data_IF_844629082954
#
_entry.id   IF_844629082954
#
_cell.length_a   1.000
_cell.length_b   1.000
_cell.length_c   1.000
_cell.angle_alpha   90.00
_cell.angle_beta   90.00
_cell.angle_gamma   90.00
#
_symmetry.space_group_name_H-M   'P 1'
#
loop_
_entity.id
_entity.type
_entity.pdbx_description
1 polymer ?
#
# COMPACT_ATOMS: atom_id res chain seq x y z
N UNK A 1 -30.18 21.48 53.16
CA UNK A 1 -29.44 20.39 53.25
C UNK A 1 -29.49 19.46 52.29
N UNK A 2 -30.56 19.10 51.86
CA UNK A 2 -30.48 17.93 50.72
C UNK A 2 -30.00 18.67 49.18
N UNK A 3 -30.86 19.58 49.17
CA UNK A 3 -30.26 20.15 47.85
C UNK A 3 -29.33 20.13 47.19
N UNK A 4 -28.18 20.98 48.07
CA UNK A 4 -26.80 21.18 47.97
C UNK A 4 -26.13 19.85 47.48
N UNK A 5 -26.73 18.70 48.49
CA UNK A 5 -26.09 17.30 47.91
C UNK A 5 -26.25 17.48 46.16
N UNK A 6 -27.53 17.29 46.17
CA UNK A 6 -28.16 16.99 44.90
C UNK A 6 -27.29 17.43 44.14
N UNK A 7 -27.15 19.22 44.05
CA UNK A 7 -26.16 19.99 42.86
C UNK A 7 -24.79 19.63 42.51
N UNK A 8 -24.12 19.31 44.05
CA UNK A 8 -22.69 18.59 43.83
C UNK A 8 -22.92 17.35 43.49
N UNK A 9 -23.90 16.59 43.46
CA UNK A 9 -23.78 15.30 42.68
C UNK A 9 -24.00 15.45 40.77
N UNK A 10 -24.82 16.74 40.46
CA UNK A 10 -25.52 16.77 39.17
C UNK A 10 -24.23 17.21 38.21
N UNK A 11 -23.12 18.19 39.52
CA UNK A 11 -22.34 18.69 38.65
C UNK A 11 -20.89 17.82 38.64
N UNK A 12 -20.52 16.36 39.47
CA UNK A 12 -19.90 15.49 39.45
C UNK A 12 -19.89 14.73 38.45
N UNK A 13 -21.34 14.56 38.11
CA UNK A 13 -21.57 14.30 36.83
C UNK A 13 -21.43 14.26 35.73
N UNK A 14 -22.03 15.85 35.82
CA UNK A 14 -21.77 16.54 34.39
C UNK A 14 -19.85 16.49 34.26
N UNK A 15 -19.27 16.71 34.53
CA UNK A 15 -18.01 16.54 35.23
C UNK A 15 -17.44 15.27 34.59
N UNK A 16 -17.60 14.38 35.18
CA UNK A 16 -17.52 13.30 34.49
C UNK A 16 -17.52 12.76 33.02
N UNK A 17 -18.94 13.58 32.42
CA UNK A 17 -19.39 12.86 31.39
C UNK A 17 -18.63 13.79 30.59
N UNK A 18 -18.24 14.94 30.96
CA UNK A 18 -17.34 15.94 29.51
C UNK A 18 -16.02 15.24 29.48
N UNK A 19 -15.45 14.60 30.69
CA UNK A 19 -14.16 14.34 30.72
C UNK A 19 -14.43 12.64 30.22
N UNK A 20 -15.71 12.17 30.32
CA UNK A 20 -15.37 10.60 29.31
C UNK A 20 -15.75 10.84 27.87
N UNK A 21 -16.64 12.16 27.26
CA UNK A 21 -16.34 12.54 26.34
C UNK A 21 -15.37 12.82 25.93
N UNK A 22 -15.17 13.51 26.08
CA UNK A 22 -13.06 14.00 26.13
C UNK A 22 -12.09 12.79 25.71
N UNK A 23 -12.05 12.02 26.37
CA UNK A 23 -11.24 10.59 26.00
C UNK A 23 -12.24 9.83 25.04
N UNK A 24 -13.42 9.73 25.07
CA UNK A 24 -14.15 9.25 23.73
C UNK A 24 -14.22 9.81 22.58
N UNK A 25 -14.10 11.04 22.43
CA UNK A 25 -14.00 11.59 21.16
C UNK A 25 -12.28 11.82 21.21
N UNK A 26 -11.18 11.08 21.94
CA UNK A 26 -9.44 11.69 21.45
C UNK A 26 -9.25 12.60 20.81
N UNK A 27 -9.63 13.42 22.12
CA UNK A 27 -9.46 15.01 21.90
C UNK A 27 -7.59 14.98 22.45
N UNK A 28 -7.93 14.74 23.82
CA UNK A 28 -6.29 14.19 24.08
C UNK A 28 -5.38 14.02 22.87
N UNK A 29 -5.44 12.96 22.20
CA UNK A 29 -4.24 12.83 21.43
C UNK A 29 -4.67 13.55 20.40
N UNK A 30 -5.61 14.29 20.00
CA UNK A 30 -5.33 15.43 18.77
C UNK A 30 -4.62 16.58 18.83
N UNK A 31 -4.60 16.98 20.21
CA UNK A 31 -3.90 17.89 21.45
C UNK A 31 -2.73 17.56 21.41
N UNK A 32 -2.43 16.60 21.77
CA UNK A 32 -0.84 16.14 22.45
C UNK A 32 -0.26 15.30 20.95
N UNK A 33 -0.84 15.54 19.57
CA UNK A 33 -0.12 15.01 18.47
C UNK A 33 1.34 16.38 18.13
N UNK A 34 1.87 15.45 17.58
CA UNK A 34 3.39 16.14 17.62
C UNK A 34 2.87 17.10 15.51
N UNK A 35 3.62 17.63 15.53
CA UNK A 35 3.19 18.56 13.79
C UNK A 35 4.39 17.79 13.04
N UNK A 36 3.69 17.43 11.89
CA UNK A 36 4.79 17.06 10.82
C UNK A 36 5.97 18.21 10.51
N UNK A 37 5.51 19.28 10.68
CA UNK A 37 6.77 20.39 9.89
C UNK A 37 7.79 20.20 11.37
N UNK A 38 7.72 20.20 12.60
CA UNK A 38 8.55 19.72 13.52
C UNK A 38 9.38 18.65 13.51
N UNK A 39 10.05 18.50 11.93
CA UNK A 39 10.74 17.10 11.47
C UNK A 39 10.18 15.81 11.62
N UNK A 40 9.60 15.41 10.63
CA UNK A 40 9.22 14.13 10.78
C UNK A 40 9.96 12.76 11.03
N UNK A 41 9.76 11.69 11.88
CA UNK A 41 10.41 11.10 11.83
C UNK A 41 9.63 9.68 11.91
N UNK A 42 10.08 8.91 11.72
CA UNK A 42 9.51 7.75 12.04
C UNK A 42 10.40 6.34 11.71
N UNK A 43 10.75 5.24 12.64
CA UNK A 43 11.54 3.78 12.87
C UNK A 43 11.31 3.33 11.20
N UNK A 44 12.82 3.04 10.93
CA UNK A 44 14.08 3.42 11.41
C UNK A 44 14.33 5.17 11.48
N UNK A 45 14.58 5.61 12.36
CA UNK A 45 15.24 7.03 12.42
C UNK A 45 16.60 7.37 11.93
N UNK A 46 16.63 7.03 10.79
CA UNK A 46 18.19 7.50 9.99
C UNK A 46 17.87 8.37 8.80
N UNK A 47 19.31 8.59 8.03
CA UNK A 47 18.47 8.55 6.47
C UNK A 47 19.13 7.15 6.16
N UNK A 48 17.71 6.42 5.32
CA UNK A 48 17.91 5.33 4.23
C UNK A 48 18.42 4.99 3.31
N UNK A 49 19.13 6.38 2.55
CA UNK A 49 19.25 6.53 1.36
C UNK A 49 20.08 5.42 1.27
N UNK A 50 21.63 5.20 1.74
CA UNK A 50 22.31 4.28 1.89
C UNK A 50 22.50 3.10 2.10
N UNK A 51 21.02 2.64 2.57
CA UNK A 51 20.80 1.32 2.45
C UNK A 51 20.00 1.00 1.03
N UNK A 52 19.31 1.80 0.67
CA UNK A 52 18.84 1.64 -0.57
C UNK A 52 19.50 1.63 -1.57
N UNK A 53 20.77 1.99 -1.67
CA UNK A 53 21.42 1.90 -2.78
C UNK A 53 22.40 0.14 -2.62
N UNK A 54 22.77 0.07 -1.30
CA UNK A 54 23.17 -0.99 -0.85
C UNK A 54 22.78 -2.36 -1.43
N UNK A 55 20.85 -2.36 -1.21
CA UNK A 55 19.83 -3.18 -1.66
C UNK A 55 20.16 -3.26 -2.84
N UNK A 56 19.61 -2.26 -3.71
CA UNK A 56 19.77 -2.51 -5.33
C UNK A 56 20.88 -2.67 -5.89
N UNK A 57 22.12 -2.67 -5.19
CA UNK A 57 23.31 -3.22 -5.63
C UNK A 57 23.78 -4.50 -5.08
N UNK A 58 22.55 -5.21 -4.64
CA UNK A 58 22.35 -6.52 -4.38
C UNK A 58 23.29 -7.04 -3.40
N UNK A 59 23.35 -5.87 -2.69
CA UNK A 59 24.53 -6.09 -1.64
C UNK A 59 23.66 -6.74 -0.24
N UNK A 60 24.82 -7.10 0.96
CA UNK A 60 23.96 -7.46 2.30
C UNK A 60 24.00 -5.91 2.73
N UNK A 61 22.63 -5.38 3.31
CA UNK A 61 22.47 -3.84 3.63
C UNK A 61 23.37 -3.79 5.20
N UNK A 62 23.79 -2.70 5.66
CA UNK A 62 24.92 -2.16 6.16
C UNK A 62 23.78 -2.26 8.00
N UNK A 63 23.04 -2.17 7.96
CA UNK A 63 22.09 -2.22 8.70
C UNK A 63 20.69 -3.37 8.48
N UNK A 64 20.49 -4.41 9.78
CA UNK A 64 19.50 -5.31 9.33
C UNK A 64 18.13 -4.58 9.33
N UNK A 65 17.74 -5.36 7.74
CA UNK A 65 15.63 -4.66 7.73
C UNK A 65 15.22 -5.42 9.32
N UNK A 66 14.02 -4.52 8.87
CA UNK A 66 13.53 -4.00 10.27
C UNK A 66 12.23 -4.85 10.30
N UNK A 67 11.55 -4.98 9.00
CA UNK A 67 10.34 -5.81 8.28
C UNK A 67 11.14 -7.07 7.84
N UNK A 68 10.63 -8.08 7.91
CA UNK A 68 10.62 -8.98 7.24
C UNK A 68 9.31 -9.92 7.08
N UNK A 69 8.82 -9.69 5.53
CA UNK A 69 7.65 -10.21 5.33
C UNK A 69 7.84 -11.85 4.84
N UNK A 70 7.70 -12.76 5.86
CA UNK A 70 8.23 -13.81 5.31
C UNK A 70 7.29 -15.29 4.53
N UNK A 71 6.73 -14.32 4.22
CA UNK A 71 5.14 -15.40 3.25
C UNK A 71 5.90 -15.84 2.21
N UNK A 72 5.61 -17.11 1.75
CA UNK A 72 6.38 -17.90 0.36
C UNK A 72 5.15 -17.39 -0.80
N UNK A 73 5.33 -16.97 -1.80
CA UNK A 73 4.94 -17.24 -3.05
C UNK A 73 4.36 -18.68 -3.29
N UNK A 74 3.31 -19.44 -3.01
CA UNK A 74 2.55 -20.46 -3.31
C UNK A 74 2.28 -20.94 -4.80
N UNK A 75 2.79 -20.29 -6.01
CA UNK A 75 2.29 -20.22 -7.25
C UNK A 75 3.46 -19.10 -7.73
N UNK A 76 4.07 -19.39 -9.18
CA UNK A 76 4.35 -18.42 -10.01
C UNK A 76 3.69 -18.43 -11.42
N UNK A 77 3.46 -17.69 -11.65
CA UNK A 77 2.73 -17.18 -12.91
C UNK A 77 2.96 -17.84 -14.23
N UNK A 78 4.34 -17.35 -14.25
CA UNK A 78 5.73 -17.43 -15.23
C UNK A 78 5.07 -16.85 -16.35
N UNK A 79 3.85 -15.59 -16.48
CA UNK A 79 3.53 -14.76 -17.55
C UNK A 79 5.08 -13.60 -17.23
N UNK A 80 5.35 -13.64 -16.29
CA UNK A 80 6.83 -12.31 -16.49
C UNK A 80 8.20 -13.04 -17.03
N UNK A 81 7.76 -13.96 -17.34
CA UNK A 81 9.48 -14.92 -18.28
C UNK A 81 9.00 -14.46 -19.43
N UNK A 82 8.89 -13.86 -19.95
CA UNK A 82 9.22 -12.68 -21.51
C UNK A 82 10.51 -12.10 -22.09
N UNK A 83 10.74 -11.91 -22.97
CA UNK A 83 12.46 -11.51 -23.39
C UNK A 83 12.35 -10.15 -23.69
N UNK A 84 10.57 -9.91 -24.07
CA UNK A 84 10.13 -8.24 -24.22
C UNK A 84 10.08 -7.24 -22.61
N UNK A 85 10.48 -6.45 -23.21
CA UNK A 85 10.12 -5.40 -22.26
C UNK A 85 8.29 -4.74 -22.29
N UNK A 86 7.89 -4.80 -20.79
CA UNK A 86 6.30 -4.83 -20.98
C UNK A 86 6.41 -2.84 -20.72
N UNK A 87 5.49 -2.22 -21.41
CA UNK A 87 5.54 -1.08 -21.30
C UNK A 87 4.33 -0.77 -19.87
N UNK A 88 3.76 -1.62 -19.45
CA UNK A 88 2.95 -1.95 -18.44
C UNK A 88 3.28 -3.11 -17.34
N UNK A 89 3.10 -3.16 -16.15
CA UNK A 89 2.63 -4.15 -15.52
C UNK A 89 1.26 -3.66 -14.54
N UNK A 90 0.43 -4.43 -14.60
CA UNK A 90 -0.75 -4.30 -13.66
C UNK A 90 -0.99 -5.48 -12.37
N UNK A 91 -0.97 -5.23 -11.48
CA UNK A 91 -0.67 -5.94 -10.02
C UNK A 91 -2.17 -5.20 -9.44
N UNK A 92 -2.71 -6.63 -9.56
CA UNK A 92 -4.26 -6.37 -8.96
C UNK A 92 -4.54 -7.47 -7.57
N UNK A 93 -4.87 -6.54 -6.78
CA UNK A 93 -4.86 -6.83 -5.21
C UNK A 93 -6.72 -7.17 -5.66
N UNK A 94 -6.28 -8.69 -5.38
CA UNK A 94 -7.93 -9.70 -5.44
C UNK A 94 -7.72 -10.70 -3.33
N UNK A 95 -8.98 -10.93 -3.46
CA UNK A 95 -9.34 -12.01 -2.37
C UNK A 95 -10.05 -13.23 -3.13
N UNK A 96 -10.06 -14.53 -2.27
CA UNK A 96 -9.43 -15.70 -3.19
C UNK A 96 -11.21 -16.03 -3.51
N UNK A 97 -12.60 -15.51 -2.76
CA UNK A 97 -13.78 -15.50 -3.38
C UNK A 97 -14.26 -14.43 -4.51
N UNK A 98 -13.35 -13.55 -4.96
CA UNK A 98 -13.52 -12.73 -6.00
C UNK A 98 -13.17 -13.08 -7.13
N UNK A 99 -13.82 -14.10 -7.29
CA UNK A 99 -13.86 -14.94 -8.95
C UNK A 99 -14.56 -13.87 -10.01
N UNK A 100 -15.21 -13.25 -9.69
CA UNK A 100 -16.23 -12.46 -10.78
C UNK A 100 -15.35 -11.31 -10.86
N UNK A 101 -14.70 -10.54 -10.39
CA UNK A 101 -13.91 -9.10 -10.13
C UNK A 101 -12.62 -9.60 -11.14
N UNK A 102 -12.03 -10.96 -11.02
CA UNK A 102 -11.14 -11.19 -11.82
C UNK A 102 -11.69 -11.81 -13.33
N UNK A 103 -12.49 -11.68 -13.25
CA UNK A 103 -13.29 -12.11 -14.56
C UNK A 103 -13.61 -10.73 -15.11
N UNK A 104 -13.95 -10.07 -14.81
CA UNK A 104 -13.67 -8.60 -14.75
C UNK A 104 -13.43 -7.76 -15.42
N UNK A 105 -12.38 -8.08 -14.36
CA UNK A 105 -10.77 -7.61 -15.21
C UNK A 105 -10.07 -7.94 -16.30
N UNK A 106 -9.98 -9.01 -16.21
CA UNK A 106 -9.75 -9.62 -17.79
C UNK A 106 -10.42 -9.73 -19.26
N UNK A 107 -11.99 -9.29 -18.65
CA UNK A 107 -12.65 -9.37 -19.62
C UNK A 107 -12.63 -7.68 -19.87
N UNK A 108 -12.20 -6.65 -19.46
CA UNK A 108 -11.96 -5.42 -19.44
C UNK A 108 -10.31 -5.00 -19.67
N UNK A 109 -9.73 -3.73 -18.88
CA UNK A 109 -8.66 -3.53 -19.01
C UNK A 109 -7.26 -4.17 -18.64
N UNK A 110 -7.53 -5.57 -17.84
CA UNK A 110 -6.61 -6.24 -17.86
C UNK A 110 -6.08 -7.28 -19.10
N UNK A 111 -7.23 -7.54 -20.44
CA UNK A 111 -6.92 -7.82 -20.97
C UNK A 111 -5.51 -7.69 -21.43
N UNK A 112 -4.92 -8.81 -22.10
CA UNK A 112 -3.30 -8.28 -22.75
C UNK A 112 -3.66 -8.40 -24.29
N UNK A 113 -2.40 -7.71 -25.37
CA UNK A 113 -2.93 -6.89 -26.48
C UNK A 113 -4.27 -6.01 -26.39
N UNK A 114 -4.45 -5.45 -25.75
CA UNK A 114 -4.98 -4.61 -25.29
C UNK A 114 -5.25 -3.23 -26.48
N UNK A 115 -3.73 -2.49 -26.29
CA UNK A 115 -3.52 -1.65 -27.22
C UNK A 115 -2.08 -2.11 -28.01
N UNK A 116 -2.82 -1.84 -29.09
CA UNK A 116 -1.65 -1.87 -30.26
C UNK A 116 -0.43 -1.64 -30.03
N UNK A 117 0.70 -2.25 -30.42
CA UNK A 117 1.89 -1.93 -30.43
C UNK A 117 2.62 -1.73 -28.91
N UNK A 118 1.45 -1.85 -27.58
CA UNK A 118 2.22 -1.82 -26.41
C UNK A 118 2.18 -3.06 -25.59
N UNK A 119 2.95 -3.38 -24.73
CA UNK A 119 2.97 -5.11 -24.31
C UNK A 119 2.48 -4.84 -22.95
N UNK A 120 1.51 -4.97 -22.34
CA UNK A 120 0.72 -4.79 -21.28
C UNK A 120 0.57 -6.28 -20.44
N UNK A 121 1.02 -6.59 -19.36
CA UNK A 121 0.40 -7.57 -18.91
C UNK A 121 -0.40 -7.50 -17.28
N UNK A 122 -1.11 -8.32 -16.75
CA UNK A 122 -1.65 -8.10 -15.44
C UNK A 122 -1.58 -9.74 -14.63
N UNK A 123 -1.87 -9.56 -13.87
CA UNK A 123 -1.20 -10.48 -12.43
C UNK A 123 -2.61 -9.99 -11.45
N UNK A 124 -2.75 -11.19 -10.97
CA UNK A 124 -3.97 -10.71 -9.35
C UNK A 124 -3.03 -11.79 -8.23
N UNK A 125 -3.26 -10.86 -7.43
CA UNK A 125 -2.26 -11.12 -5.99
C UNK A 125 -3.65 -12.04 -4.91
N UNK A 126 -3.27 -12.85 -4.34
CA UNK A 126 -4.54 -13.28 -3.09
C UNK A 126 -3.80 -14.39 -2.53
N UNK A 127 -4.03 -13.49 -1.18
CA UNK A 127 -3.66 -14.74 -0.04
C UNK A 127 -4.35 -15.93 0.44
N UNK A 128 -4.61 -16.61 1.11
CA UNK A 128 -5.03 -17.71 1.94
C UNK A 128 -6.43 -17.73 2.98
N UNK A 129 -7.01 -18.23 3.16
CA UNK A 129 -8.61 -18.44 3.80
C UNK A 129 -7.65 -19.08 4.96
N UNK A 130 -8.72 -18.98 5.86
CA UNK A 130 -8.55 -20.03 7.25
C UNK A 130 -8.54 -21.26 7.02
N UNK A 131 -9.07 -21.85 6.16
CA UNK A 131 -9.40 -23.37 6.41
C UNK A 131 -8.18 -23.68 5.30
N UNK A 132 -7.50 -22.97 4.45
CA UNK A 132 -6.60 -23.16 3.40
C UNK A 132 -5.57 -24.78 4.06
N UNK A 133 -5.12 -26.09 3.41
CA UNK A 133 -5.40 -26.02 2.14
C UNK A 133 -6.85 -26.48 1.33
N UNK A 134 -7.82 -27.04 2.70
CA UNK A 134 -8.38 -28.08 2.33
C UNK A 134 -10.07 -27.28 1.84
N UNK A 135 -9.87 -25.50 1.93
CA UNK A 135 -11.34 -24.98 1.49
C UNK A 135 -11.99 -25.56 0.40
N UNK A 136 -13.00 -25.16 0.19
CA UNK A 136 -13.92 -25.44 -1.72
C UNK A 136 -13.63 -24.01 -2.20
N UNK A 137 -13.07 -23.00 -1.73
CA UNK A 137 -12.71 -22.16 -1.96
C UNK A 137 -11.35 -22.23 -2.82
N UNK A 138 -10.31 -22.62 -1.92
CA UNK A 138 -8.98 -23.08 -2.51
C UNK A 138 -9.49 -23.68 -3.59
N UNK A 139 -10.12 -25.18 -3.96
CA UNK A 139 -10.31 -25.85 -4.65
C UNK A 139 -10.42 -25.18 -6.14
N UNK A 140 -12.04 -24.19 -5.93
CA UNK A 140 -11.83 -23.12 -7.22
C UNK A 140 -10.68 -22.56 -7.57
N UNK A 141 -9.92 -21.63 -6.70
CA UNK A 141 -8.73 -21.14 -6.90
C UNK A 141 -7.58 -22.01 -7.77
N UNK A 142 -7.69 -23.37 -6.97
CA UNK A 142 -6.11 -24.07 -8.17
C UNK A 142 -7.25 -24.49 -9.38
N UNK A 143 -8.45 -24.87 -10.05
CA UNK A 143 -9.04 -24.79 -10.71
C UNK A 143 -8.67 -23.51 -12.03
N UNK A 144 -8.93 -22.20 -11.26
CA UNK A 144 -8.71 -20.94 -11.71
C UNK A 144 -7.01 -20.56 -12.38
N UNK A 145 -6.31 -21.18 -11.30
CA UNK A 145 -5.03 -20.86 -11.66
C UNK A 145 -4.20 -21.68 -12.84
N UNK A 146 -5.09 -23.21 -13.05
CA UNK A 146 -4.76 -24.25 -14.17
C UNK A 146 -5.39 -23.25 -15.56
N UNK A 147 -6.36 -23.12 -15.63
CA UNK A 147 -6.98 -21.81 -16.42
C UNK A 147 -6.33 -20.85 -17.35
N UNK A 148 -5.99 -19.92 -16.35
CA UNK A 148 -5.73 -18.93 -16.46
C UNK A 148 -3.89 -18.03 -16.11
N UNK A 149 -3.84 -19.09 -15.41
CA UNK A 149 -2.24 -18.76 -15.34
C UNK A 149 -1.93 -17.64 -14.60
N UNK A 150 -2.55 -16.53 -14.27
CA UNK A 150 -2.31 -15.29 -13.82
C UNK A 150 -2.26 -14.84 -12.35
N UNK A 151 -2.50 -15.99 -11.62
CA UNK A 151 -2.61 -15.71 -9.83
C UNK A 151 -1.35 -15.87 -9.45
N UNK A 152 -0.91 -14.72 -8.87
CA UNK A 152 0.20 -14.99 -7.37
C UNK A 152 -0.60 -15.13 -5.75
N UNK A 153 -0.46 -16.27 -5.57
CA UNK A 153 -1.21 -16.93 -3.70
C UNK A 153 0.06 -16.78 -3.43
N UNK A 154 -0.37 -16.16 -1.95
CA UNK A 154 0.87 -15.58 -0.95
C UNK A 154 0.44 -16.48 0.08
N UNK A 155 1.19 -17.47 0.85
CA UNK A 155 0.70 -17.76 2.11
C UNK A 155 0.67 -16.81 3.38
N UNK A 156 -0.10 -16.53 3.93
CA UNK A 156 -0.70 -15.56 4.14
C UNK A 156 -1.89 -15.35 4.66
N UNK A 157 -2.64 -14.84 5.53
CA UNK A 157 -4.18 -14.65 6.12
C UNK A 157 -4.89 -13.58 5.45
N UNK A 158 -5.72 -13.64 4.54
CA UNK A 158 -5.79 -12.35 3.95
C UNK A 158 -7.38 -11.66 4.73
N UNK A 159 -6.96 -10.85 5.18
CA UNK A 159 -7.72 -9.83 5.49
C UNK A 159 -7.53 -7.97 5.68
N UNK A 160 -8.43 -7.54 6.33
CA UNK A 160 -8.12 -5.92 5.73
C UNK A 160 -7.19 -5.23 6.57
N UNK A 161 -6.58 -5.77 7.93
CA UNK A 161 -5.43 -5.48 7.87
C UNK A 161 -4.57 -6.21 7.95
N UNK A 162 -3.72 -6.75 7.38
CA UNK A 162 -3.00 -7.37 6.64
C UNK A 162 -3.05 -7.05 5.00
N UNK A 163 -3.70 -6.12 4.64
CA UNK A 163 -3.58 -5.29 3.51
C UNK A 163 -2.27 -4.77 3.06
N UNK A 164 -1.29 -4.10 3.93
CA UNK A 164 -0.07 -3.62 3.60
C UNK A 164 0.70 -4.91 3.60
N UNK A 165 0.66 -6.40 4.49
CA UNK A 165 1.30 -7.26 3.90
C UNK A 165 1.44 -7.82 2.63
N UNK A 166 -0.26 -8.10 2.08
CA UNK A 166 -0.51 -7.89 0.46
C UNK A 166 0.11 -6.95 -0.24
N UNK A 167 0.36 -6.19 -0.19
CA UNK A 167 0.57 -4.68 -0.64
C UNK A 167 2.35 -5.04 -1.12
N UNK A 168 2.86 -5.20 0.21
CA UNK A 168 4.78 -5.52 0.05
C UNK A 168 5.22 -6.87 -0.42
N UNK A 169 4.36 -7.23 -0.21
CA UNK A 169 4.23 -8.87 -0.82
C UNK A 169 4.30 -8.80 -2.43
N UNK A 170 2.87 -8.34 -3.13
CA UNK A 170 3.45 -7.97 -4.38
C UNK A 170 4.30 -7.13 -5.06
N UNK A 171 4.81 -6.11 -4.28
CA UNK A 171 6.05 -5.21 -4.04
C UNK A 171 7.37 -6.11 -4.38
N UNK A 172 7.71 -6.89 -3.32
CA UNK A 172 8.81 -7.99 -3.90
C UNK A 172 8.06 -8.87 -4.67
N UNK A 173 7.10 -9.60 -5.25
CA UNK A 173 7.00 -10.23 -6.16
C UNK A 173 7.58 -9.25 -7.63
N UNK A 174 6.96 -8.76 -7.73
CA UNK A 174 7.56 -7.45 -8.92
C UNK A 174 8.89 -7.32 -8.91
N UNK A 175 9.36 -7.46 -7.81
CA UNK A 175 11.20 -6.82 -7.67
C UNK A 175 11.83 -7.84 -8.08
N UNK A 176 11.65 -9.62 -7.72
CA UNK A 176 12.26 -10.34 -7.66
C UNK A 176 11.53 -11.13 -9.10
N UNK A 177 10.57 -10.88 -9.66
CA UNK A 177 10.37 -11.60 -10.89
C UNK A 177 9.75 -11.33 -12.04
N UNK A 178 9.55 -9.76 -11.86
CA UNK A 178 9.25 -8.52 -12.92
C UNK A 178 9.56 -7.48 -12.91
N UNK A 179 10.81 -6.91 -13.01
CA UNK A 179 11.65 -5.40 -12.03
C UNK A 179 11.96 -4.88 -13.95
N UNK A 180 11.57 -5.43 -15.01
CA UNK A 180 12.37 -4.87 -16.29
C UNK A 180 10.65 -3.48 -17.36
N UNK A 181 9.63 -3.81 -16.49
CA UNK A 181 8.22 -3.07 -17.09
C UNK A 181 8.73 -1.94 -16.49
N UNK A 182 8.42 -1.15 -17.62
CA UNK A 182 8.70 0.62 -17.47
C UNK A 182 7.79 1.42 -16.42
N UNK A 183 6.55 0.66 -16.45
CA UNK A 183 5.43 1.05 -15.05
C UNK A 183 5.11 0.17 -14.62
N UNK A 184 4.18 0.14 -13.69
CA UNK A 184 3.94 -0.67 -12.53
C UNK A 184 2.55 0.23 -12.35
N UNK A 185 1.14 -0.48 -12.46
CA UNK A 185 -0.28 0.13 -11.99
C UNK A 185 -0.41 -1.40 -11.22
N UNK A 186 -0.78 -0.60 -9.43
CA UNK A 186 -1.21 -1.31 -8.31
C UNK A 186 -2.57 -0.79 -8.48
N UNK A 187 -3.36 -1.52 -8.23
CA UNK A 187 -4.82 -1.73 -8.23
C UNK A 187 -5.29 -1.96 -7.58
N UNK A 188 -6.55 -2.05 -6.85
CA UNK A 188 -7.82 -2.90 -5.87
C UNK A 188 -8.37 -3.76 -7.33
N UNK A 189 -9.05 -5.24 -7.37
CA UNK A 189 -10.29 -5.64 -8.20
C UNK A 189 -11.24 -4.91 -8.30
N UNK A 190 -11.66 -4.41 -7.48
CA UNK A 190 -12.85 -3.24 -7.74
C UNK A 190 -12.91 -2.15 -8.71
N UNK A 191 -11.79 -1.52 -9.04
CA UNK A 191 -11.41 -0.23 -9.84
C UNK A 191 -11.33 -1.05 -11.23
N UNK A 192 -11.78 0.28 -12.36
CA UNK A 192 -11.95 0.26 -13.50
C UNK A 192 -10.75 1.54 -14.05
N UNK A 193 -9.79 1.10 -14.85
CA UNK A 193 -8.81 1.51 -15.50
C UNK A 193 -8.97 1.52 -17.04
N UNK A 194 -8.35 3.02 -17.36
CA UNK A 194 -9.10 3.26 -19.37
C UNK A 194 -6.86 3.19 -19.17
N UNK A 195 -6.65 1.80 -19.50
CA UNK A 195 -5.13 1.56 -19.99
C UNK A 195 -4.64 2.64 -20.90
N UNK A 196 -5.32 3.05 -21.77
CA UNK A 196 -5.11 4.10 -23.18
C UNK A 196 -4.31 5.27 -22.48
N UNK A 197 -5.36 6.05 -21.63
CA UNK A 197 -5.36 7.21 -20.60
C UNK A 197 -4.00 7.40 -20.14
N UNK A 198 -4.10 5.84 -19.15
CA UNK A 198 -2.84 5.61 -18.44
C UNK A 198 -1.68 5.64 -18.95
N UNK A 199 -1.31 5.11 -20.03
CA UNK A 199 -0.16 5.04 -21.10
C UNK A 199 0.13 6.39 -22.00
N UNK A 200 -0.66 7.47 -22.32
CA UNK A 200 -1.16 8.19 -22.49
C UNK A 200 0.18 9.50 -21.76
N UNK A 201 -0.69 9.12 -20.46
CA UNK A 201 0.13 9.89 -18.99
C UNK A 201 1.44 9.77 -18.66
N UNK A 202 1.74 8.22 -18.73
CA UNK A 202 3.20 7.94 -18.26
C UNK A 202 4.10 7.72 -19.07
N UNK A 203 4.14 8.14 -20.80
CA UNK A 203 4.58 8.25 -21.87
C UNK A 203 4.89 9.50 -22.56
N UNK A 204 3.62 10.47 -22.47
CA UNK A 204 3.61 12.05 -22.79
C UNK A 204 3.95 13.12 -21.89
N UNK A 205 4.45 12.76 -20.73
CA UNK A 205 4.68 13.64 -19.43
C UNK A 205 5.99 14.17 -20.29
N UNK A 206 6.20 15.76 -20.84
CA UNK A 206 7.83 16.33 -20.93
C UNK A 206 8.50 15.94 -19.85
N UNK A 207 9.61 15.90 -19.61
CA UNK A 207 10.81 15.43 -18.21
C UNK A 207 11.26 17.16 -17.60
N UNK A 208 10.35 16.95 -16.74
CA UNK A 208 10.78 18.62 -16.47
C UNK A 208 12.28 18.36 -15.95
N UNK A 209 12.65 19.21 -16.72
CA UNK A 209 14.84 19.69 -16.53
C UNK A 209 15.41 20.03 -15.32
N UNK A 210 14.19 21.12 -14.40
CA UNK A 210 14.52 21.63 -13.42
C UNK A 210 15.09 21.03 -12.51
N UNK A 211 14.68 19.32 -12.34
CA UNK A 211 15.18 18.71 -11.18
C UNK A 211 16.05 17.69 -10.79
N UNK A 212 16.93 17.53 -12.18
CA UNK A 212 18.17 16.73 -12.39
C UNK A 212 17.90 15.59 -12.30
N UNK A 213 16.06 14.85 -12.01
CA UNK A 213 15.84 13.85 -12.48
C UNK A 213 14.48 13.60 -13.63
N UNK A 214 14.84 13.64 -14.42
CA UNK A 214 13.95 13.20 -15.38
C UNK A 214 13.24 11.80 -15.22
N UNK A 215 11.99 12.01 -15.48
CA UNK A 215 11.06 10.73 -15.78
C UNK A 215 11.22 9.55 -15.32
N UNK A 216 12.52 9.62 -14.11
CA UNK A 216 13.14 8.46 -13.62
C UNK A 216 12.23 8.26 -12.49
N UNK A 217 11.57 8.64 -11.44
CA UNK A 217 10.87 8.38 -10.31
C UNK A 217 9.19 9.20 -10.06
N UNK A 218 8.67 8.14 -10.73
CA UNK A 218 7.01 8.31 -10.72
C UNK A 218 6.51 7.80 -9.54
N UNK A 219 5.62 8.31 -8.87
CA UNK A 219 4.69 7.47 -7.85
C UNK A 219 3.39 8.79 -7.99
N UNK A 220 2.33 8.07 -8.54
CA UNK A 220 0.77 9.11 -9.04
C UNK A 220 0.04 8.23 -8.84
N UNK A 221 -1.09 9.18 -8.71
CA UNK A 221 -2.27 8.64 -8.37
C UNK A 221 -3.50 10.37 -7.43
N UNK A 222 -4.77 9.82 -7.07
CA UNK A 222 -5.48 10.60 -6.50
C UNK A 222 -4.68 11.22 -4.93
N UNK A 223 -3.85 11.97 -5.15
CA UNK A 223 -3.44 12.44 -3.87
C UNK A 223 -4.35 12.80 -2.28
N UNK A 224 -4.02 12.14 -1.45
CA UNK A 224 -5.00 12.60 -0.47
C UNK A 224 -4.11 13.13 0.48
N UNK A 225 -4.44 14.35 1.04
CA UNK A 225 -4.11 15.03 2.69
C UNK A 225 -4.97 14.56 4.01
N UNK A 226 -4.68 14.10 5.14
CA UNK A 226 -5.38 14.10 5.95
C UNK A 226 -4.43 12.91 7.27
N UNK A 227 -5.71 13.33 8.25
CA UNK A 227 -5.04 13.23 9.35
C UNK A 227 -5.88 11.83 10.18
N UNK A 228 -4.65 11.31 10.97
CA UNK A 228 -4.83 10.21 11.93
C UNK A 228 -6.01 10.11 12.30
N UNK A 229 -7.12 9.26 12.33
CA UNK A 229 -8.61 9.08 13.11
C UNK A 229 -8.09 8.65 14.65
N UNK A 230 -8.46 10.06 15.58
CA UNK A 230 -8.06 9.62 17.04
C UNK A 230 -9.31 9.26 18.08
N UNK A 231 -10.47 9.29 17.11
CA UNK A 231 -12.01 8.85 18.29
C UNK A 231 -11.53 7.26 18.87
N UNK A 232 -12.02 6.92 19.74
CA UNK A 232 -11.96 5.44 20.03
C UNK A 232 -12.58 4.46 19.73
N UNK A 233 -13.85 4.86 19.24
CA UNK A 233 -15.16 4.05 18.88
C UNK A 233 -14.99 3.97 17.00
N UNK A 234 -13.53 4.73 16.49
CA UNK A 234 -13.03 4.40 15.08
C UNK A 234 -12.86 3.06 14.75
N UNK A 235 -13.15 2.41 13.64
CA UNK A 235 -12.59 1.31 13.33
C UNK A 235 -10.96 1.55 12.87
N UNK A 236 -10.80 3.00 12.64
CA UNK A 236 -9.77 3.13 11.88
C UNK A 236 -8.97 4.22 12.56
N UNK A 237 -9.01 4.05 14.16
CA UNK A 237 -8.55 5.16 15.41
C UNK A 237 -7.25 4.65 15.48
N UNK A 238 -5.99 5.55 15.26
CA UNK A 238 -5.06 5.41 15.31
C UNK A 238 -3.79 6.20 16.71
N UNK A 239 -3.96 5.25 17.72
CA UNK A 239 -3.17 5.80 19.25
C UNK A 239 -1.36 6.90 18.72
N UNK A 240 -1.45 7.61 20.29
CA UNK A 240 -0.11 8.29 19.79
C UNK A 240 0.89 7.76 19.89
N UNK A 241 1.25 6.18 20.28
CA UNK A 241 2.08 5.01 20.82
C UNK A 241 2.48 4.31 19.29
N UNK A 242 1.24 4.07 18.27
CA UNK A 242 1.16 3.92 17.10
C UNK A 242 2.07 4.97 16.23
N UNK A 243 1.12 6.09 16.09
CA UNK A 243 1.45 6.86 15.39
C UNK A 243 1.71 8.59 16.15
N UNK A 244 2.46 9.22 16.32
CA UNK A 244 2.75 10.19 17.53
C UNK A 244 2.24 11.43 16.51
N UNK A 245 1.75 11.89 14.81
CA UNK A 245 1.96 12.46 14.20
C UNK A 245 0.79 13.37 14.23
N UNK A 246 0.36 14.74 13.89
CA UNK A 246 -1.33 14.99 13.94
C UNK A 246 -1.84 14.55 12.64
N UNK A 247 -0.59 14.33 11.59
CA UNK A 247 -1.03 14.37 9.79
C UNK A 247 -0.28 13.19 9.53
N UNK A 248 -0.99 12.72 8.34
CA UNK A 248 -0.21 11.63 7.27
C UNK A 248 0.68 12.52 6.63
N UNK A 249 1.62 11.98 6.41
CA UNK A 249 2.55 12.07 4.67
C UNK A 249 1.60 11.97 3.55
N UNK A 250 1.54 13.26 2.75
CA UNK A 250 0.67 12.84 1.18
C UNK A 250 1.11 11.64 1.05
N UNK A 251 -0.48 11.09 0.47
CA UNK A 251 -0.52 9.48 -0.05
C UNK A 251 -1.33 9.61 -0.44
N UNK A 252 -1.20 8.37 -2.28
CA UNK A 252 -2.23 7.75 -3.03
C UNK A 252 -3.43 6.98 -2.24
N UNK A 253 -4.80 7.61 -2.27
CA UNK A 253 -5.68 6.91 -1.42
C UNK A 253 -6.32 6.10 -2.53
N UNK A 254 -7.17 4.87 -2.17
CA UNK A 254 -8.42 4.32 -2.92
C UNK A 254 -7.41 3.06 -3.78
N UNK A 255 -6.32 2.80 -3.44
CA UNK A 255 -5.71 1.46 -3.83
C UNK A 255 -5.09 1.50 -5.23
N UNK A 256 -5.54 2.33 -6.13
CA UNK A 256 -4.72 2.50 -7.52
C UNK A 256 -3.79 3.75 -7.64
N UNK A 257 -2.43 3.25 -7.74
CA UNK A 257 -1.56 4.07 -8.55
C UNK A 257 -0.68 3.31 -9.21
N UNK A 258 -0.24 4.34 -9.76
CA UNK A 258 1.16 4.14 -10.95
C UNK A 258 2.49 4.57 -10.09
N UNK A 259 3.74 3.88 -10.41
CA UNK A 259 4.62 3.75 -10.13
C UNK A 259 5.71 3.34 -11.61
N UNK A 260 7.12 3.99 -11.78
CA UNK A 260 7.90 3.89 -12.58
C UNK A 260 8.64 2.92 -12.03
N UNK A 261 9.38 2.06 -12.84
CA UNK A 261 10.77 1.41 -12.18
C UNK A 261 11.32 1.31 -11.27
N UNK A 262 11.79 2.74 -11.15
CA UNK A 262 12.67 3.26 -10.26
C UNK A 262 12.30 3.22 -9.14
N UNK A 263 10.82 4.05 -9.12
CA UNK A 263 9.84 3.93 -7.74
C UNK A 263 9.55 2.72 -7.69
N UNK A 264 9.24 1.82 -7.89
CA UNK A 264 9.04 0.47 -7.48
C UNK A 264 10.49 0.07 -7.09
N UNK A 265 11.15 -0.40 -7.61
CA UNK A 265 12.28 -0.81 -6.63
C UNK A 265 12.99 0.36 -5.52
N UNK A 266 12.55 1.25 -5.78
CA UNK A 266 13.04 2.23 -4.79
C UNK A 266 12.22 2.14 -3.59
N UNK A 267 10.77 2.05 -3.58
CA UNK A 267 10.01 1.75 -2.33
C UNK A 267 9.77 0.10 -2.03
N UNK A 268 9.93 -1.28 -2.73
CA UNK A 268 10.49 -2.30 -2.42
C UNK A 268 11.55 -1.88 -1.40
N UNK A 269 12.96 -1.29 -2.07
CA UNK A 269 13.82 -1.22 -0.61
C UNK A 269 14.01 -0.67 0.33
N UNK A 270 13.32 0.34 0.06
CA UNK A 270 12.75 1.14 1.20
C UNK A 270 11.73 0.68 2.39
N UNK A 271 11.06 -0.05 1.61
CA UNK A 271 9.93 -1.05 2.95
C UNK A 271 11.11 -2.11 3.95
N UNK A 272 11.89 -2.68 3.68
CA UNK A 272 12.19 -3.02 4.49
C UNK A 272 13.01 -2.30 5.87
N UNK A 273 13.06 -1.22 5.61
CA UNK A 273 13.55 -0.12 6.95
C UNK A 273 13.01 0.52 7.49
N UNK A 274 11.29 0.93 6.87
CA UNK A 274 10.38 1.68 7.30
C UNK A 274 9.28 0.99 7.88
N UNK A 275 9.19 0.51 9.38
CA UNK A 275 8.06 0.25 10.47
C UNK A 275 6.85 0.16 10.01
N UNK A 276 6.32 -1.32 9.43
CA UNK A 276 5.02 -1.42 9.03
C UNK A 276 3.92 -0.67 9.59
N UNK A 277 2.80 -0.24 9.23
CA UNK A 277 2.05 0.03 9.49
C UNK A 277 0.67 -0.56 8.48
N UNK A 278 -0.55 -0.71 9.26
CA UNK A 278 -1.52 -1.70 8.75
C UNK A 278 -2.27 -1.15 7.69
N UNK A 279 -2.48 0.12 7.46
CA UNK A 279 -2.99 1.16 6.07
C UNK A 279 -2.58 1.07 5.46
N UNK A 280 -2.68 0.35 4.19
CA UNK A 280 -1.52 -0.01 2.99
C UNK A 280 -1.77 1.80 1.95
N UNK A 281 -2.53 2.43 1.78
CA UNK A 281 -2.31 3.60 1.22
C UNK A 281 -1.46 4.50 2.66
N UNK A 282 -1.51 4.69 3.39
CA UNK A 282 -0.78 5.54 4.60
C UNK A 282 0.68 4.90 4.57
N UNK A 283 0.53 4.00 4.62
CA UNK A 283 1.95 2.67 4.77
C UNK A 283 2.87 3.66 3.58
N UNK A 284 2.49 3.29 2.18
CA UNK A 284 2.76 3.97 1.67
C UNK A 284 3.17 5.64 1.00
N UNK A 285 2.94 5.82 1.63
CA UNK A 285 3.10 7.73 1.98
C UNK A 285 4.39 8.08 2.78
N UNK A 286 4.24 7.18 4.21
CA UNK A 286 4.81 7.07 5.13
C UNK A 286 6.31 6.51 4.22
N UNK A 287 6.27 5.69 3.29
CA UNK A 287 7.54 4.84 2.92
C UNK A 287 8.09 5.50 1.76
N UNK A 288 7.16 6.48 1.02
CA UNK A 288 7.77 7.41 0.04
C UNK A 288 8.41 8.59 0.79
N UNK A 289 8.03 9.22 2.05
CA UNK A 289 8.60 10.23 2.93
C UNK A 289 9.80 10.06 2.73
N UNK A 290 9.55 8.30 3.56
CA UNK A 290 11.20 8.21 3.99
C UNK A 290 12.56 8.21 3.01
N UNK A 291 12.00 7.70 1.95
CA UNK A 291 12.63 7.62 0.51
C UNK A 291 13.27 8.44 -0.51
N UNK A 292 12.23 10.01 -0.13
CA UNK A 292 11.97 11.30 -0.73
C UNK A 292 11.53 10.76 -2.09
N UNK A 293 10.85 9.85 -2.27
CA UNK A 293 9.05 9.99 -3.03
C UNK A 293 8.47 11.17 -3.07
N UNK A 294 7.92 11.74 -3.69
CA UNK A 294 6.76 12.87 -3.55
C UNK A 294 5.23 12.21 -4.35
N UNK A 295 4.09 12.06 -4.01
CA UNK A 295 3.68 11.57 -4.65
C UNK A 295 3.14 12.33 -5.58
N UNK A 296 2.38 12.37 -6.83
CA UNK A 296 1.87 13.17 -7.22
C UNK A 296 0.57 12.79 -8.28
N UNK A 297 -0.22 13.91 -8.00
CA UNK A 297 -1.68 14.58 -8.39
C UNK A 297 -1.80 14.29 -9.86
#
# INVERSE_FOLDING_TARGET
MMSFKRRKYKLLLCVCVVISVYYLLGINDYVNARRIEDGFDYPLNMDIQPLLQEVMAGKKPSVPPINYYPYRFLTNSGKCNTVEKLDLFIVVKSAMDHFGHRNAVRLTYGQENLIPGRIVKSLFFVGIDESYPKSETQKKIDEEMVQFKDIIQIDFRDNYYNNTIKTMMSFRWVYEHCNTADYYLFTDDDMYISVNNLLDYVHDKPVPTSTGHGNEQLYAGYVFESTPQRFITSKWRVSLEEYPWSKWPSYVTAGAYVVSNKSMKTMYAGSLFVKHFPFDDVYLGILAKKVGLVPQH
#
